data_IF_150597681478
#
_entry.id   IF_150597681478
#
_cell.length_a   1.000
_cell.length_b   1.000
_cell.length_c   1.000
_cell.angle_alpha   90.00
_cell.angle_beta   90.00
_cell.angle_gamma   90.00
#
_symmetry.space_group_name_H-M   'P 1'
#
loop_
_entity.id
_entity.type
_entity.pdbx_description
1 polymer ?
#
# COMPACT_ATOMS: atom_id res chain seq x y z
N UNK A 1 13.45 -2.51 -2.94
CA UNK A 1 14.41 -1.93 -3.04
C UNK A 1 14.56 -0.12 -2.94
N UNK A 2 13.81 0.09 -4.20
CA UNK A 2 13.73 1.62 -4.18
C UNK A 2 13.09 2.39 -3.85
N UNK A 3 11.89 2.02 -3.84
CA UNK A 3 10.77 2.37 -2.76
C UNK A 3 10.73 2.64 -1.64
N UNK A 4 11.81 1.56 -1.08
CA UNK A 4 12.12 1.49 0.68
C UNK A 4 13.59 2.24 0.68
N UNK A 5 14.31 3.26 -0.29
CA UNK A 5 15.37 3.79 -0.17
C UNK A 5 16.46 3.11 0.45
N UNK A 6 16.60 1.74 0.03
CA UNK A 6 17.58 0.63 0.37
C UNK A 6 18.09 0.65 -0.77
N UNK A 7 19.25 0.40 -0.34
CA UNK A 7 20.81 -0.16 -1.39
C UNK A 7 20.38 -0.99 -2.43
N UNK A 8 20.92 -1.13 -3.76
CA UNK A 8 20.87 -2.24 -4.62
C UNK A 8 22.21 -3.14 -4.59
N UNK A 9 23.20 -2.84 -3.64
CA UNK A 9 24.77 -3.34 -3.95
C UNK A 9 24.71 -4.62 -2.64
N UNK A 10 25.64 -5.19 -3.17
CA UNK A 10 26.03 -6.32 -2.15
C UNK A 10 28.10 -6.41 -2.34
N UNK A 11 28.46 -5.50 -1.22
CA UNK A 11 30.02 -5.88 -1.13
C UNK A 11 30.42 -4.41 -2.32
N UNK A 12 29.42 -3.32 -2.82
CA UNK A 12 30.01 -2.80 -3.92
C UNK A 12 29.53 -3.35 -5.17
N UNK A 13 28.91 -4.27 -5.22
CA UNK A 13 28.37 -4.56 -6.65
C UNK A 13 27.04 -4.94 -6.76
N UNK A 14 26.51 -4.74 -7.68
CA UNK A 14 25.13 -4.17 -8.02
C UNK A 14 23.97 -5.57 -8.15
N UNK A 15 23.29 -5.79 -7.35
CA UNK A 15 22.34 -6.90 -7.52
C UNK A 15 21.27 -6.50 -8.12
N UNK A 16 21.07 -7.20 -8.99
CA UNK A 16 19.76 -7.77 -10.10
C UNK A 16 18.42 -9.06 -9.26
N UNK A 17 17.32 -8.08 -8.88
CA UNK A 17 16.90 -8.37 -7.47
C UNK A 17 15.24 -8.84 -8.31
N UNK A 18 14.52 -10.14 -7.77
CA UNK A 18 13.59 -10.73 -8.37
C UNK A 18 12.85 -10.48 -7.05
N UNK A 19 13.17 -10.01 -6.34
CA UNK A 19 12.45 -9.80 -4.98
C UNK A 19 13.00 -9.60 -3.57
N UNK A 20 12.50 -8.87 -2.49
CA UNK A 20 12.55 -8.75 -1.36
C UNK A 20 11.79 -9.03 -0.11
N UNK A 21 11.90 -9.55 1.18
CA UNK A 21 11.14 -9.64 2.06
C UNK A 21 11.92 -8.67 3.28
N UNK A 22 11.28 -8.24 3.55
CA UNK A 22 10.91 -7.26 5.38
C UNK A 22 10.77 -8.46 6.69
N UNK A 23 11.74 -9.15 7.23
CA UNK A 23 10.97 -10.24 8.16
C UNK A 23 11.48 -9.46 9.46
N UNK A 24 10.74 -9.09 10.64
CA UNK A 24 10.64 -8.17 11.77
C UNK A 24 9.47 -9.11 13.12
N UNK A 25 10.39 -9.92 14.07
CA UNK A 25 9.44 -9.99 15.12
C UNK A 25 9.55 -9.21 16.02
N UNK A 26 8.49 -8.39 16.75
CA UNK A 26 8.86 -7.67 17.77
C UNK A 26 7.70 -8.54 19.31
N UNK A 27 8.19 -8.08 20.39
CA UNK A 27 6.84 -8.49 21.35
C UNK A 27 7.30 -6.93 22.17
N UNK A 28 5.67 -6.47 21.80
CA UNK A 28 5.51 -4.92 22.41
C UNK A 28 6.64 -4.32 21.52
N UNK A 29 7.70 -3.57 22.24
CA UNK A 29 8.76 -2.35 21.62
C UNK A 29 9.93 -3.01 21.42
N UNK A 30 9.87 -4.44 21.62
CA UNK A 30 11.43 -4.86 21.63
C UNK A 30 11.09 -5.43 20.40
N UNK A 31 12.88 -5.64 19.71
CA UNK A 31 13.00 -7.07 18.55
C UNK A 31 13.13 -7.78 18.97
N UNK A 32 12.61 -9.09 18.69
CA UNK A 32 12.88 -10.63 18.86
C UNK A 32 14.11 -11.15 18.01
N UNK A 33 14.65 -11.62 18.66
CA UNK A 33 15.65 -12.53 17.87
C UNK A 33 15.54 -13.96 18.02
N UNK A 34 15.75 -15.05 16.51
CA UNK A 34 16.20 -16.26 16.51
C UNK A 34 16.59 -16.84 17.78
N UNK A 35 16.23 -17.94 18.52
CA UNK A 35 16.96 -18.67 19.46
C UNK A 35 18.06 -19.21 18.36
N UNK A 36 19.24 -19.40 18.70
CA UNK A 36 20.32 -20.28 18.70
C UNK A 36 20.44 -21.29 18.43
N UNK A 37 21.05 -21.81 17.12
CA UNK A 37 20.19 -23.04 16.62
C UNK A 37 18.94 -23.16 15.69
N UNK A 38 17.92 -21.85 15.70
CA UNK A 38 16.59 -22.44 15.16
C UNK A 38 16.12 -21.63 14.01
N UNK A 39 16.17 -22.23 12.92
CA UNK A 39 16.23 -21.51 11.26
C UNK A 39 14.84 -21.66 10.90
N UNK A 40 14.64 -19.99 10.10
CA UNK A 40 13.16 -19.93 9.70
C UNK A 40 13.44 -20.71 7.92
N UNK A 41 12.57 -21.25 7.40
CA UNK A 41 12.00 -21.36 5.98
C UNK A 41 11.22 -20.70 5.38
N UNK A 42 11.57 -19.81 4.57
CA UNK A 42 10.85 -18.63 3.34
C UNK A 42 10.56 -19.34 1.83
N UNK A 43 9.51 -19.88 1.72
CA UNK A 43 8.84 -20.69 0.60
C UNK A 43 8.67 -19.43 -0.36
N UNK A 44 8.97 -19.27 -1.77
CA UNK A 44 7.94 -18.22 -2.66
C UNK A 44 7.77 -19.50 -3.65
N UNK A 45 6.61 -18.79 -4.01
CA UNK A 45 5.65 -19.89 -4.87
C UNK A 45 6.25 -19.22 -6.28
N UNK A 46 6.92 -19.37 -6.85
CA UNK A 46 7.23 -18.64 -8.40
C UNK A 46 7.11 -19.54 -9.48
N UNK A 47 6.45 -19.18 -10.91
CA UNK A 47 5.70 -19.29 -11.41
C UNK A 47 7.04 -20.21 -12.43
N UNK A 48 8.02 -19.79 -12.76
CA UNK A 48 9.31 -20.52 -13.11
C UNK A 48 10.89 -19.85 -12.34
N UNK A 49 11.26 -20.69 -12.15
CA UNK A 49 12.45 -20.71 -11.39
C UNK A 49 13.80 -19.79 -12.15
N UNK A 50 13.99 -18.46 -12.08
CA UNK A 50 15.08 -17.70 -12.72
C UNK A 50 16.58 -18.52 -12.34
N UNK A 51 17.64 -18.94 -13.56
CA UNK A 51 18.70 -19.52 -12.82
C UNK A 51 20.06 -18.18 -12.42
N UNK A 52 20.54 -18.65 -11.59
CA UNK A 52 21.23 -18.31 -10.90
C UNK A 52 20.61 -16.96 -10.00
N UNK A 53 19.25 -16.99 -9.36
CA UNK A 53 19.11 -16.38 -8.92
C UNK A 53 19.49 -16.93 -6.91
N UNK A 54 19.67 -16.10 -6.36
CA UNK A 54 20.51 -16.45 -5.10
C UNK A 54 20.01 -15.46 -4.45
N UNK A 55 19.84 -16.08 -2.58
CA UNK A 55 19.74 -15.50 -1.53
C UNK A 55 20.31 -14.31 -0.94
N UNK A 56 19.92 -13.34 -0.39
CA UNK A 56 21.13 -12.16 -0.04
C UNK A 56 20.06 -11.48 1.58
N UNK A 57 20.91 -11.58 2.58
CA UNK A 57 20.45 -11.06 3.54
C UNK A 57 21.22 -9.68 3.67
N UNK A 58 19.74 -8.83 4.34
CA UNK A 58 20.89 -7.08 4.49
C UNK A 58 21.42 -6.94 6.11
N UNK A 59 23.00 -6.33 6.05
CA UNK A 59 23.10 -5.97 7.08
C UNK A 59 23.40 -4.79 7.13
N UNK A 60 22.61 -3.96 8.50
CA UNK A 60 22.57 -2.26 8.55
C UNK A 60 23.90 -2.04 8.83
N UNK A 61 24.40 -0.85 8.11
CA UNK A 61 25.59 -0.12 8.39
C UNK A 61 25.62 1.57 8.41
N UNK A 62 25.95 2.42 9.18
CA UNK A 62 25.41 3.46 9.28
C UNK A 62 24.74 4.08 8.10
N UNK A 63 23.21 3.54 8.40
CA UNK A 63 21.82 3.65 7.82
C UNK A 63 21.90 3.37 6.61
N UNK A 64 22.31 2.76 5.99
CA UNK A 64 22.78 2.19 4.40
C UNK A 64 22.83 0.43 4.80
N UNK A 65 22.14 -0.26 4.06
CA UNK A 65 21.95 -1.75 3.79
C UNK A 65 22.75 -2.43 3.07
N UNK A 66 24.17 -3.14 3.35
CA UNK A 66 24.48 -3.89 2.78
C UNK A 66 23.76 -5.28 2.43
N UNK A 67 23.89 -5.85 1.07
CA UNK A 67 22.94 -7.57 0.89
C UNK A 67 24.72 -8.50 0.86
N UNK A 68 24.34 -9.39 1.59
CA UNK A 68 25.20 -10.29 1.54
C UNK A 68 24.72 -11.64 1.42
N UNK A 69 25.32 -12.72 0.48
CA UNK A 69 25.33 -13.55 -0.47
C UNK A 69 25.38 -14.44 0.71
N UNK A 70 24.06 -15.56 0.98
CA UNK A 70 23.72 -16.69 2.14
C UNK A 70 24.15 -17.59 1.70
N UNK A 71 25.87 -17.91 1.39
CA UNK A 71 26.27 -19.23 1.24
C UNK A 71 25.25 -20.44 2.14
N UNK A 72 24.58 -20.86 3.17
CA UNK A 72 24.14 -21.90 2.95
C UNK A 72 22.93 -22.24 1.55
N UNK A 73 23.86 -23.13 0.83
CA UNK A 73 23.32 -23.83 0.08
C UNK A 73 21.47 -24.79 1.06
N UNK A 74 20.69 -23.88 1.07
CA UNK A 74 19.57 -24.38 1.29
C UNK A 74 19.90 -25.92 0.49
N UNK A 75 20.08 -27.06 1.01
CA UNK A 75 20.32 -28.53 -0.01
C UNK A 75 18.75 -28.48 -0.49
N UNK A 76 18.69 -28.98 -1.95
CA UNK A 76 17.77 -29.37 -2.34
C UNK A 76 16.84 -29.78 -1.43
N UNK A 77 15.22 -29.26 -1.04
CA UNK A 77 14.94 -30.10 0.12
C UNK A 77 14.07 -31.07 -0.47
N UNK A 78 14.77 -32.08 -1.16
CA UNK A 78 14.20 -33.33 -1.21
C UNK A 78 12.98 -34.17 0.11
N UNK A 79 11.74 -33.99 -0.32
CA UNK A 79 10.87 -34.50 0.84
C UNK A 79 11.34 -33.97 2.25
N UNK A 80 11.00 -33.05 2.37
CA UNK A 80 10.21 -32.45 3.41
C UNK A 80 8.72 -32.73 3.49
N UNK A 81 8.54 -34.42 4.42
CA UNK A 81 7.08 -34.59 4.65
C UNK A 81 6.15 -33.15 4.85
N UNK A 82 5.69 -32.78 4.26
CA UNK A 82 4.79 -31.76 4.71
C UNK A 82 3.86 -32.03 5.40
N UNK A 83 3.65 -32.38 6.42
CA UNK A 83 2.29 -32.22 7.53
C UNK A 83 1.52 -31.07 7.13
N UNK A 84 0.75 -31.59 5.85
CA UNK A 84 -0.37 -30.90 5.55
C UNK A 84 -0.81 -29.97 6.56
N UNK A 85 0.16 -28.82 7.00
CA UNK A 85 -0.73 -27.71 7.54
C UNK A 85 -1.46 -26.94 6.77
N UNK A 86 -2.96 -27.09 6.19
CA UNK A 86 -3.54 -26.73 5.69
C UNK A 86 -3.57 -25.27 5.69
N UNK A 87 -3.00 -24.63 5.10
CA UNK A 87 -2.08 -23.13 5.31
C UNK A 87 -4.07 -22.43 4.59
N UNK A 88 -4.40 -22.16 6.38
CA UNK A 88 -5.96 -20.98 5.73
C UNK A 88 -5.11 -20.26 5.13
N UNK A 89 -5.63 -20.27 3.50
CA UNK A 89 -5.56 -19.66 2.65
C UNK A 89 -6.57 -18.46 2.90
N UNK A 90 -6.09 -17.06 3.42
CA UNK A 90 -6.88 -15.96 3.59
C UNK A 90 -7.18 -15.31 2.32
N UNK A 91 -8.03 -15.11 1.37
CA UNK A 91 -8.34 -14.32 0.39
C UNK A 91 -9.06 -13.22 0.33
N UNK A 92 -8.83 -11.97 0.26
CA UNK A 92 -9.31 -10.83 0.86
C UNK A 92 -11.46 -10.97 0.25
N UNK A 93 -12.01 -10.81 0.53
CA UNK A 93 -13.28 -10.72 -0.52
C UNK A 93 -13.18 -9.93 -1.46
N UNK A 94 -12.74 -8.82 -1.66
CA UNK A 94 -12.29 -7.97 -2.54
C UNK A 94 -11.68 -8.60 -3.82
N UNK A 95 -11.02 -9.67 -3.79
CA UNK A 95 -10.23 -9.76 -4.41
C UNK A 95 -10.57 -11.07 -4.97
N UNK A 96 -11.06 -12.13 -3.90
CA UNK A 96 -11.34 -13.77 -4.46
C UNK A 96 -12.33 -13.85 -5.25
N UNK A 97 -12.14 -15.02 -6.71
CA UNK A 97 -12.53 -15.06 -7.21
C UNK A 97 -13.97 -15.60 -7.70
N UNK A 98 -14.53 -16.77 -6.58
CA UNK A 98 -16.00 -16.72 -6.34
C UNK A 98 -15.87 -16.29 -4.96
N UNK A 99 -16.80 -15.67 -4.28
CA UNK A 99 -17.14 -14.74 -2.98
C UNK A 99 -18.14 -15.75 -2.30
N UNK A 100 -17.86 -15.94 -0.76
CA UNK A 100 -18.70 -17.00 0.31
C UNK A 100 -20.22 -16.12 -0.47
N UNK A 101 -21.21 -16.98 -0.37
CA UNK A 101 -22.34 -16.79 -0.84
C UNK A 101 -23.43 -17.38 0.37
N UNK A 102 -24.19 -15.99 1.09
CA UNK A 102 -25.44 -16.67 2.22
C UNK A 102 -26.05 -16.59 1.64
N UNK A 103 -27.00 -17.71 2.55
CA UNK A 103 -28.21 -18.33 2.09
C UNK A 103 -28.96 -17.32 1.25
N UNK A 104 -29.73 -18.04 0.45
CA UNK A 104 -30.82 -17.12 -0.37
C UNK A 104 -29.86 -16.22 -1.34
N UNK A 105 -28.85 -15.71 -1.61
CA UNK A 105 -27.95 -15.20 -2.73
C UNK A 105 -27.19 -15.95 -3.74
N UNK A 106 -27.53 -16.96 -3.99
CA UNK A 106 -27.38 -17.62 -4.79
C UNK A 106 -27.35 -17.27 -6.68
N UNK A 107 -28.21 -16.86 -7.18
CA UNK A 107 -28.37 -15.98 -8.27
C UNK A 107 -27.69 -14.73 -8.60
N UNK A 108 -27.16 -14.62 -9.61
CA UNK A 108 -26.61 -13.27 -10.11
C UNK A 108 -25.05 -13.20 -10.34
N UNK A 109 -24.54 -12.23 -11.15
CA UNK A 109 -22.93 -12.09 -11.12
C UNK A 109 -22.41 -11.83 -9.90
N UNK A 110 -21.12 -11.60 -9.72
CA UNK A 110 -19.83 -11.82 -9.01
C UNK A 110 -20.50 -10.43 -7.80
N UNK A 111 -20.52 -9.32 -8.31
CA UNK A 111 -21.08 -8.57 -7.94
C UNK A 111 -22.45 -8.49 -7.20
N UNK A 112 -24.02 -8.85 -7.50
CA UNK A 112 -24.80 -9.05 -7.11
C UNK A 112 -24.73 -9.96 -6.20
N UNK A 113 -23.78 -11.00 -6.11
CA UNK A 113 -23.88 -11.62 -4.72
C UNK A 113 -22.96 -11.28 -3.81
N UNK A 114 -22.30 -9.86 -4.15
CA UNK A 114 -21.49 -9.61 -2.85
C UNK A 114 -22.58 -8.89 -2.26
N UNK A 115 -23.10 -8.12 -3.19
CA UNK A 115 -24.13 -6.85 -2.50
C UNK A 115 -25.32 -7.50 -1.72
N UNK A 116 -25.93 -8.96 -2.55
CA UNK A 116 -26.42 -9.42 -1.62
C UNK A 116 -26.34 -10.14 -0.34
N UNK A 117 -25.02 -10.82 -0.51
CA UNK A 117 -24.61 -11.08 0.84
C UNK A 117 -24.21 -10.13 1.67
N UNK A 118 -23.68 -8.56 1.38
CA UNK A 118 -23.54 -7.98 2.60
C UNK A 118 -24.77 -7.05 3.67
N UNK A 119 -25.99 -7.02 2.41
CA UNK A 119 -27.00 -6.57 2.35
C UNK A 119 -27.82 -7.62 3.64
N UNK A 120 -28.04 -9.27 3.64
CA UNK A 120 -28.29 -9.83 4.50
C UNK A 120 -28.12 -10.06 5.73
N UNK A 121 -26.81 -10.02 5.59
CA UNK A 121 -25.32 -9.90 6.51
C UNK A 121 -25.86 -9.09 8.27
N UNK A 122 -26.26 -7.28 6.88
CA UNK A 122 -26.60 -6.08 7.65
C UNK A 122 -27.44 -5.98 7.84
N UNK A 123 -28.87 -7.25 7.58
CA UNK A 123 -30.30 -6.98 7.79
C UNK A 123 -30.51 -7.88 9.30
N UNK A 124 -29.51 -8.93 8.96
CA UNK A 124 -29.78 -9.87 10.04
C UNK A 124 -28.97 -9.21 11.44
N UNK A 125 -28.17 -8.73 11.41
CA UNK A 125 -27.34 -7.74 12.04
C UNK A 125 -28.01 -6.61 12.91
N UNK A 126 -28.83 -6.03 12.24
CA UNK A 126 -29.68 -5.28 12.71
C UNK A 126 -30.86 -5.36 13.25
N UNK A 127 -31.15 -6.50 12.93
CA UNK A 127 -32.64 -7.09 13.86
C UNK A 127 -32.00 -7.91 15.05
N UNK A 128 -30.65 -8.24 14.99
CA UNK A 128 -30.40 -9.26 16.39
C UNK A 128 -29.75 -8.15 17.01
N UNK A 129 -29.09 -7.31 17.07
CA UNK A 129 -28.11 -6.61 17.66
C UNK A 129 -29.09 -5.36 18.53
N UNK A 130 -28.66 -6.08 19.79
CA UNK A 130 -29.25 -4.93 21.19
C UNK A 130 -29.14 -3.91 21.09
N UNK A 131 -29.97 -3.01 20.48
CA UNK A 131 -29.41 -1.54 20.76
C UNK A 131 -29.57 -0.60 21.93
N UNK A 132 -30.24 -1.14 22.77
CA UNK A 132 -31.16 -0.89 24.24
C UNK A 132 -29.64 -0.86 25.07
N UNK A 133 -29.02 -1.99 25.07
CA UNK A 133 -27.73 -2.04 25.63
C UNK A 133 -27.19 -0.85 25.88
N UNK A 134 -27.09 0.24 24.50
CA UNK A 134 -26.14 1.22 24.89
C UNK A 134 -26.87 2.52 25.54
N UNK A 135 -27.93 2.42 25.57
CA UNK A 135 -28.76 2.90 26.55
C UNK A 135 -28.60 3.35 27.75
N UNK A 136 -28.80 1.97 28.36
CA UNK A 136 -28.62 1.12 29.58
C UNK A 136 -27.34 1.90 30.31
N UNK A 137 -26.02 1.69 29.40
CA UNK A 137 -24.60 2.02 29.45
C UNK A 137 -24.64 4.15 29.58
N UNK A 138 -25.72 4.52 29.40
CA UNK A 138 -25.67 5.09 29.65
C UNK A 138 -25.09 6.50 28.34
N UNK A 139 -24.85 6.07 27.24
CA UNK A 139 -24.35 6.26 25.60
C UNK A 139 -25.48 6.88 25.21
N UNK A 140 -25.01 7.87 24.73
CA UNK A 140 -26.34 8.97 23.46
C UNK A 140 -25.41 9.42 22.52
N UNK A 141 -26.34 9.53 21.43
CA UNK A 141 -25.66 9.73 20.19
C UNK A 141 -25.16 8.60 18.97
N UNK A 142 -24.16 8.69 18.08
CA UNK A 142 -23.90 8.11 17.01
C UNK A 142 -23.02 7.14 17.64
N UNK A 143 -23.63 5.55 17.56
CA UNK A 143 -22.25 4.74 18.06
C UNK A 143 -21.94 3.93 16.58
N UNK A 144 -20.66 3.33 16.86
CA UNK A 144 -19.79 2.75 16.15
C UNK A 144 -19.13 0.91 16.69
N UNK A 145 -19.57 0.53 16.23
CA UNK A 145 -18.86 -1.27 16.52
C UNK A 145 -18.23 -1.61 15.30
N UNK A 146 -17.13 -1.94 15.21
CA UNK A 146 -16.44 -2.10 14.27
C UNK A 146 -15.82 -3.74 14.46
N UNK A 147 -16.50 -4.55 13.69
CA UNK A 147 -16.21 -6.01 13.85
C UNK A 147 -15.47 -6.76 12.32
N UNK A 148 -14.71 -7.71 12.50
CA UNK A 148 -14.14 -8.46 11.57
C UNK A 148 -14.10 -9.40 12.12
N UNK A 149 -14.59 -10.51 11.20
CA UNK A 149 -14.76 -12.19 11.48
C UNK A 149 -14.55 -12.67 9.60
N UNK A 150 -14.10 -14.09 9.88
CA UNK A 150 -13.53 -14.99 8.77
C UNK A 150 -14.48 -15.64 8.51
N UNK A 151 -14.69 -16.01 7.57
CA UNK A 151 -16.14 -17.04 7.19
C UNK A 151 -14.46 -18.14 6.16
N UNK A 152 -14.64 -19.15 6.90
CA UNK A 152 -13.71 -20.45 7.05
C UNK A 152 -14.25 -21.08 5.17
N UNK A 153 -13.21 -22.00 5.45
CA UNK A 153 -13.28 -23.02 4.46
C UNK A 153 -14.83 -23.98 4.35
N UNK A 154 -14.91 -24.31 5.89
CA UNK A 154 -16.22 -25.03 5.87
C UNK A 154 -17.58 -24.06 5.86
N UNK A 155 -17.58 -22.57 5.76
CA UNK A 155 -18.46 -21.55 5.69
C UNK A 155 -18.74 -21.07 6.94
N UNK A 156 -18.25 -21.81 8.13
CA UNK A 156 -18.66 -21.12 9.32
C UNK A 156 -17.71 -20.39 9.53
N UNK A 157 -17.91 -19.20 10.81
CA UNK A 157 -17.33 -17.75 11.13
C UNK A 157 -16.62 -18.27 12.46
N UNK A 158 -15.19 -18.03 11.96
CA UNK A 158 -14.22 -17.65 13.12
C UNK A 158 -13.46 -16.34 13.58
N UNK A 159 -12.63 -17.02 14.29
CA UNK A 159 -11.89 -15.31 14.70
C UNK A 159 -12.57 -14.03 15.01
N UNK A 160 -13.81 -13.92 14.97
CA UNK A 160 -14.49 -12.70 15.30
C UNK A 160 -14.14 -12.06 16.62
N UNK A 161 -13.71 -10.83 15.58
CA UNK A 161 -13.37 -9.13 16.68
C UNK A 161 -14.18 -8.34 16.21
N UNK A 162 -14.06 -7.51 17.86
CA UNK A 162 -15.16 -6.73 17.81
C UNK A 162 -14.08 -5.40 17.90
N UNK A 163 -14.38 -3.85 18.16
CA UNK A 163 -14.27 -3.20 18.54
C UNK A 163 -15.04 -1.70 18.72
N UNK A 164 -15.32 -1.42 20.05
CA UNK A 164 -16.31 -0.54 20.07
C UNK A 164 -16.04 0.55 21.21
N UNK A 165 -16.98 1.61 21.56
CA UNK A 165 -16.76 2.44 22.62
C UNK A 165 -16.53 1.60 24.29
N UNK A 166 -17.70 0.66 24.13
CA UNK A 166 -17.80 -0.26 25.29
C UNK A 166 -18.02 -1.59 25.30
N UNK A 167 -17.19 -2.60 25.97
CA UNK A 167 -16.53 -3.80 26.02
C UNK A 167 -17.65 -4.79 25.69
N UNK A 168 -19.07 -4.37 26.50
CA UNK A 168 -20.43 -5.25 26.59
C UNK A 168 -20.51 -4.66 24.96
N UNK A 169 -20.41 -3.51 24.50
CA UNK A 169 -21.27 -3.75 22.96
C UNK A 169 -20.28 -4.66 22.05
N UNK A 170 -18.91 -4.45 22.49
CA UNK A 170 -17.99 -5.72 21.85
C UNK A 170 -18.48 -7.44 22.31
N UNK A 171 -18.98 -7.70 22.83
CA UNK A 171 -19.42 -8.90 23.29
C UNK A 171 -20.87 -8.85 22.68
N UNK A 172 -22.30 -7.94 22.75
CA UNK A 172 -22.99 -8.57 21.85
C UNK A 172 -22.56 -8.28 20.54
N UNK A 173 -21.71 -7.61 19.87
CA UNK A 173 -21.18 -7.74 18.40
C UNK A 173 -20.94 -9.13 18.31
N UNK A 174 -20.24 -9.58 19.36
CA UNK A 174 -19.51 -11.04 19.20
C UNK A 174 -20.71 -12.30 19.32
N UNK A 175 -21.54 -11.82 20.11
CA UNK A 175 -22.33 -12.84 19.82
C UNK A 175 -23.44 -12.56 18.94
N UNK A 176 -23.92 -11.43 18.21
CA UNK A 176 -24.53 -11.54 17.07
C UNK A 176 -24.03 -11.92 15.74
N UNK A 177 -22.49 -12.13 15.81
CA UNK A 177 -21.91 -12.73 14.55
C UNK A 177 -21.46 -14.21 14.94
N UNK A 178 -21.94 -15.12 16.01
CA UNK A 178 -21.63 -16.12 15.84
C UNK A 178 -22.98 -16.60 15.73
N UNK A 179 -24.10 -15.66 15.72
CA UNK A 179 -25.28 -16.76 15.26
C UNK A 179 -25.83 -16.44 13.56
N UNK A 180 -25.01 -15.94 12.80
CA UNK A 180 -25.04 -15.84 11.06
C UNK A 180 -25.30 -17.55 11.06
N UNK A 181 -26.01 -17.44 10.22
CA UNK A 181 -26.10 -18.70 9.47
C UNK A 181 -24.31 -19.22 8.33
N UNK A 182 -24.08 -20.77 8.85
CA UNK A 182 -23.24 -21.23 7.67
C UNK A 182 -23.38 -20.80 6.41
N UNK A 183 -22.69 -20.20 6.00
CA UNK A 183 -22.35 -19.74 4.28
C UNK A 183 -21.62 -20.68 3.21
N UNK A 184 -22.01 -20.89 1.85
CA UNK A 184 -21.16 -21.57 0.99
C UNK A 184 -19.68 -20.57 0.87
N UNK A 185 -18.81 -21.36 1.04
CA UNK A 185 -17.48 -20.89 1.56
C UNK A 185 -16.89 -20.33 -0.09
N UNK A 186 -15.53 -19.33 0.31
CA UNK A 186 -15.38 -18.31 -1.08
C UNK A 186 -14.77 -19.57 -1.63
N UNK A 187 -14.09 -19.20 -2.57
CA UNK A 187 -13.08 -20.16 -3.97
C UNK A 187 -12.20 -19.33 -4.34
N UNK A 188 -11.00 -19.83 -4.45
CA UNK A 188 -9.87 -19.18 -5.61
C UNK A 188 -9.55 -20.19 -6.10
N UNK A 189 -8.84 -20.20 -7.35
CA UNK A 189 -8.19 -21.21 -7.96
C UNK A 189 -8.57 -22.95 -7.80
N UNK A 190 -10.05 -22.61 -7.88
CA UNK A 190 -10.63 -24.22 -7.25
C UNK A 190 -10.60 -24.78 -6.41
N UNK A 191 -9.77 -24.24 -5.05
CA UNK A 191 -9.67 -24.27 -3.57
C UNK A 191 -10.59 -23.65 -2.75
N UNK A 192 -11.21 -23.59 -1.74
CA UNK A 192 -11.80 -23.45 -1.09
C UNK A 192 -10.76 -22.31 -0.14
N UNK A 193 -11.41 -21.38 0.26
CA UNK A 193 -10.61 -20.39 0.92
C UNK A 193 -10.85 -19.35 2.47
N UNK A 194 -10.32 -19.19 3.04
CA UNK A 194 -10.73 -18.53 3.81
C UNK A 194 -11.33 -16.66 3.90
N UNK A 195 -11.95 -16.36 3.82
CA UNK A 195 -12.83 -14.82 3.66
C UNK A 195 -12.84 -14.22 4.72
N UNK A 196 -11.63 -12.79 4.91
CA UNK A 196 -12.21 -11.69 6.59
C UNK A 196 -13.53 -10.67 5.72
N UNK A 197 -13.37 -10.81 6.74
CA UNK A 197 -14.78 -10.07 6.26
C UNK A 197 -15.11 -8.74 7.41
N UNK A 198 -15.21 -7.59 6.76
CA UNK A 198 -15.39 -6.08 7.98
C UNK A 198 -17.18 -6.01 8.14
N UNK A 199 -17.27 -5.41 8.77
CA UNK A 199 -18.72 -5.14 9.42
C UNK A 199 -18.57 -3.69 10.36
N UNK A 200 -19.25 -2.67 10.08
CA UNK A 200 -19.22 -1.77 10.57
C UNK A 200 -20.71 -1.35 11.20
N UNK A 201 -21.37 -1.46 12.58
CA UNK A 201 -22.95 -1.82 12.83
C UNK A 201 -22.58 0.05 13.05
N UNK A 202 -23.42 0.36 12.94
CA UNK A 202 -23.73 2.26 13.18
C UNK A 202 -25.06 2.16 13.42
N UNK A 203 -25.41 2.71 14.66
CA UNK A 203 -26.75 2.97 15.23
C UNK A 203 -26.47 4.49 16.19
N UNK A 204 -28.06 4.98 16.42
CA UNK A 204 -28.01 5.97 17.00
C UNK A 204 -28.84 6.12 18.18
N UNK A 205 -28.59 6.43 19.11
CA UNK A 205 -29.77 6.49 20.75
C UNK A 205 -29.57 7.85 20.56
N UNK A 206 -31.19 8.31 20.52
CA UNK A 206 -31.57 9.04 20.89
C UNK A 206 -32.02 9.17 22.09
N UNK A 207 -31.57 10.44 23.52
CA UNK A 207 -32.13 10.78 24.12
C UNK A 207 -33.76 11.12 24.43
N UNK A 208 -34.51 10.63 24.53
CA UNK A 208 -36.31 10.84 24.20
C UNK A 208 -36.33 12.44 25.06
N UNK A 209 -36.98 13.21 23.49
CA UNK A 209 -37.85 13.85 23.38
C UNK A 209 -37.95 14.62 22.18
N UNK A 210 -39.22 14.06 21.45
CA UNK A 210 -40.04 13.92 20.26
C UNK A 210 -39.40 15.55 18.99
N UNK A 211 -39.93 15.23 17.90
CA UNK A 211 -39.61 16.10 16.69
C UNK A 211 -38.80 16.44 15.90
N UNK A 212 -39.07 15.72 14.41
CA UNK A 212 -39.28 16.32 13.42
C UNK A 212 -37.96 16.98 12.68
N UNK A 213 -37.44 15.35 11.57
CA UNK A 213 -36.86 15.72 10.07
C UNK A 213 -36.69 17.45 10.11
N UNK A 214 -35.86 17.48 9.45
CA UNK A 214 -35.40 18.09 7.94
C UNK A 214 -33.97 17.19 7.36
N UNK A 215 -33.71 16.68 6.49
CA UNK A 215 -33.42 16.36 4.97
C UNK A 215 -31.92 16.39 5.37
N UNK A 216 -30.80 15.31 4.85
CA UNK A 216 -29.69 15.09 3.56
C UNK A 216 -28.38 14.37 4.58
N UNK A 217 -27.94 13.98 4.52
CA UNK A 217 -26.81 13.31 3.61
C UNK A 217 -25.62 13.78 3.89
N UNK A 218 -24.45 12.84 4.68
CA UNK A 218 -22.61 12.95 3.86
C UNK A 218 -21.96 12.02 4.06
N UNK A 219 -22.08 10.64 3.73
CA UNK A 219 -21.20 9.60 3.30
C UNK A 219 -19.93 9.30 4.75
N UNK A 220 -20.46 7.90 5.10
CA UNK A 220 -19.21 7.00 5.96
C UNK A 220 -17.49 6.73 4.90
N UNK A 221 -16.54 6.87 4.87
CA UNK A 221 -15.62 6.47 4.41
C UNK A 221 -15.16 4.85 5.05
N UNK A 222 -15.37 3.71 3.44
CA UNK A 222 -14.93 2.14 3.68
C UNK A 222 -13.66 3.16 3.82
N UNK A 223 -12.41 2.03 4.21
CA UNK A 223 -11.24 1.84 3.89
C UNK A 223 -11.15 -0.03 3.03
N UNK A 224 -11.22 0.26 1.91
CA UNK A 224 -10.75 -0.66 0.71
C UNK A 224 -9.21 0.05 0.05
N UNK A 225 -8.32 -1.09 -0.47
CA UNK A 225 -7.45 -0.39 -0.57
C UNK A 225 -7.77 0.17 -1.68
N UNK A 226 -7.12 1.73 -1.69
CA UNK A 226 -7.64 2.75 -2.16
C UNK A 226 -7.35 2.74 -3.31
N UNK A 227 -8.20 3.41 -4.56
CA UNK A 227 -7.77 3.59 -6.00
C UNK A 227 -6.79 4.40 -6.08
N UNK A 228 -5.88 4.68 -7.27
CA UNK A 228 -4.60 5.59 -7.07
C UNK A 228 -5.55 7.17 -7.66
N UNK A 229 -6.56 7.26 -7.55
CA UNK A 229 -7.12 8.29 -7.25
C UNK A 229 -7.27 8.83 -6.22
N UNK A 230 -7.56 8.31 -4.87
CA UNK A 230 -8.11 8.52 -3.34
C UNK A 230 -6.86 8.44 -3.09
N UNK A 231 -5.74 7.90 -3.03
CA UNK A 231 -3.77 8.52 -3.04
C UNK A 231 -3.67 9.72 -3.34
N UNK A 232 -3.95 10.23 -4.24
CA UNK A 232 -3.78 11.81 -5.04
C UNK A 232 -4.75 12.29 -4.54
N UNK A 233 -6.20 12.20 -4.38
CA UNK A 233 -6.73 13.03 -3.22
C UNK A 233 -6.52 13.42 -1.63
N UNK A 234 -6.13 12.06 -1.49
CA UNK A 234 -5.15 12.25 -0.08
C UNK A 234 -4.13 12.62 -0.05
N UNK A 235 -3.62 12.95 -1.02
CA UNK A 235 -2.04 13.87 -1.06
C UNK A 235 -2.50 15.55 -1.30
N UNK A 236 -3.64 15.71 -2.36
CA UNK A 236 -4.60 16.81 -2.61
C UNK A 236 -5.00 17.75 -1.89
N UNK A 237 -5.44 16.67 -0.27
CA UNK A 237 -6.11 17.53 0.88
C UNK A 237 -5.05 17.20 1.95
N UNK A 238 -4.35 16.74 2.04
CA UNK A 238 -2.73 16.22 3.15
C UNK A 238 -2.36 18.45 2.43
N UNK A 239 -1.92 18.23 1.16
CA UNK A 239 -1.42 19.98 0.91
C UNK A 239 -2.60 21.14 1.52
N UNK A 240 -3.40 20.77 0.51
CA UNK A 240 -4.43 21.68 0.98
C UNK A 240 -4.86 21.79 2.79
N UNK A 241 -4.79 21.16 3.40
CA UNK A 241 -5.52 21.12 4.88
C UNK A 241 -4.50 21.41 5.77
N UNK A 242 -3.11 20.53 5.88
CA UNK A 242 -1.59 20.95 6.65
C UNK A 242 -1.06 21.66 6.42
N UNK A 243 -0.84 23.12 6.79
CA UNK A 243 -0.12 23.96 7.12
C UNK A 243 1.45 22.78 8.26
N UNK A 244 2.54 22.76 6.74
CA UNK A 244 3.89 22.81 6.99
C UNK A 244 4.56 21.46 6.94
N UNK A 245 3.30 20.37 6.99
CA UNK A 245 4.58 19.15 6.94
C UNK A 245 3.85 18.33 5.89
N UNK A 246 4.63 17.92 4.40
CA UNK A 246 4.80 17.63 3.92
C UNK A 246 6.28 17.02 3.40
N UNK A 247 6.48 15.81 3.25
CA UNK A 247 7.97 15.53 3.07
C UNK A 247 8.18 15.52 1.36
N UNK A 248 9.48 15.73 1.46
CA UNK A 248 9.72 15.47 -0.39
C UNK A 248 9.49 14.23 -0.80
N UNK A 249 9.81 13.55 -0.26
CA UNK A 249 9.36 11.77 -0.61
C UNK A 249 7.78 11.79 -1.03
N UNK A 250 6.84 12.41 -0.30
CA UNK A 250 5.28 12.35 -0.43
C UNK A 250 5.03 13.61 -1.72
N UNK A 251 5.96 14.69 -2.16
CA UNK A 251 5.97 15.11 -3.70
C UNK A 251 6.25 14.28 -4.40
N UNK A 252 7.39 13.35 -4.06
CA UNK A 252 8.10 13.00 -5.34
C UNK A 252 7.03 12.16 -5.33
N UNK A 253 6.44 11.23 -4.41
CA UNK A 253 5.55 9.85 -4.74
C UNK A 253 4.24 10.61 -5.31
N UNK A 254 3.98 11.78 -5.50
CA UNK A 254 2.60 12.29 -5.81
C UNK A 254 2.68 12.50 -7.59
N UNK A 255 4.06 12.98 -8.05
CA UNK A 255 4.72 13.00 -9.41
C UNK A 255 4.38 11.38 -10.18
N UNK A 256 5.01 10.68 -9.20
CA UNK A 256 4.97 9.22 -9.25
C UNK A 256 3.79 8.22 -9.81
N UNK A 257 2.53 9.07 -8.46
CA UNK A 257 1.50 8.02 -9.04
C UNK A 257 0.39 8.94 -10.63
N UNK A 258 0.86 9.99 -10.15
CA UNK A 258 -0.15 11.39 -10.85
C UNK A 258 0.04 11.18 -12.22
N UNK A 259 1.46 10.66 -12.86
CA UNK A 259 1.62 10.32 -14.12
C UNK A 259 1.45 9.27 -14.55
N UNK A 260 1.55 9.26 -16.29
CA UNK A 260 0.65 7.65 -16.99
C UNK A 260 2.16 7.08 -17.06
N UNK A 261 2.93 7.71 -16.81
CA UNK A 261 4.52 7.15 -17.12
C UNK A 261 4.95 5.83 -16.01
N UNK A 262 5.80 4.93 -16.60
CA UNK A 262 5.97 3.27 -15.95
C UNK A 262 7.64 4.57 -15.20
N UNK A 263 7.56 3.18 -14.17
CA UNK A 263 8.75 3.41 -12.95
C UNK A 263 10.31 2.83 -13.66
N UNK A 264 10.95 3.35 -13.67
CA UNK A 264 12.76 3.10 -13.80
C UNK A 264 13.26 3.51 -13.27
N UNK A 265 14.09 2.43 -12.89
CA UNK A 265 15.65 2.46 -12.50
C UNK A 265 16.93 2.88 -12.97
N UNK A 266 18.17 3.27 -12.85
CA UNK A 266 18.98 3.52 -13.62
C UNK A 266 19.75 2.25 -14.20
N UNK A 267 19.47 0.94 -13.30
CA UNK A 267 19.41 -0.54 -13.46
C UNK A 267 19.17 -1.03 -15.15
N UNK A 268 18.09 0.19 -15.96
CA UNK A 268 17.32 -0.12 -16.83
C UNK A 268 18.58 -0.04 -18.07
N UNK A 269 18.94 0.82 -17.86
CA UNK A 269 20.42 1.58 -18.78
C UNK A 269 21.74 0.63 -18.31
N UNK A 270 21.51 -0.54 -17.63
CA UNK A 270 22.53 -1.29 -17.69
C UNK A 270 23.80 -2.20 -18.73
N UNK A 271 23.07 -1.74 -19.96
CA UNK A 271 23.56 -2.37 -21.29
C UNK A 271 23.88 -1.71 -21.75
N UNK A 272 23.81 -0.26 -21.78
CA UNK A 272 24.12 1.19 -22.52
C UNK A 272 25.25 0.76 -22.80
N UNK A 273 25.76 1.10 -23.61
CA UNK A 273 27.68 1.53 -24.18
C UNK A 273 28.45 2.84 -23.47
N UNK A 274 27.17 3.74 -23.90
CA UNK A 274 27.64 5.53 -23.29
C UNK A 274 27.00 5.14 -22.18
N UNK A 275 27.36 5.82 -20.79
CA UNK A 275 27.07 6.06 -19.68
C UNK A 275 27.78 7.16 -19.06
N UNK A 276 27.03 7.92 -18.21
CA UNK A 276 27.79 8.81 -17.62
C UNK A 276 27.16 9.06 -15.91
N UNK A 277 27.53 9.54 -15.15
CA UNK A 277 27.17 9.67 -13.71
C UNK A 277 26.64 11.26 -13.85
N UNK A 278 25.23 11.13 -13.74
CA UNK A 278 24.37 12.87 -13.84
C UNK A 278 24.51 13.31 -12.55
N UNK A 279 25.16 14.10 -12.41
CA UNK A 279 25.01 14.69 -10.55
C UNK A 279 24.98 16.43 -11.02
N UNK A 280 23.44 16.56 -11.18
CA UNK A 280 23.06 17.60 -11.26
C UNK A 280 23.07 18.53 -9.86
N UNK A 281 23.41 20.19 -10.59
CA UNK A 281 23.57 20.97 -9.56
C UNK A 281 22.43 21.91 -10.32
N UNK A 282 21.76 22.54 -9.31
CA UNK A 282 20.30 23.79 -9.18
C UNK A 282 20.99 25.13 -8.50
N UNK A 283 20.57 26.15 -9.37
CA UNK A 283 20.89 27.48 -8.45
C UNK A 283 19.89 27.67 -7.25
N UNK A 284 18.58 27.09 -7.40
CA UNK A 284 17.43 27.20 -6.61
C UNK A 284 17.25 25.99 -5.73
N UNK A 285 17.84 25.63 -5.04
CA UNK A 285 18.28 24.38 -4.35
C UNK A 285 17.57 23.90 -2.80
N UNK A 286 17.00 25.08 -2.51
CA UNK A 286 16.18 25.23 -1.58
C UNK A 286 14.92 24.60 -1.37
N UNK A 287 14.73 23.40 -0.64
CA UNK A 287 13.87 22.13 -0.65
C UNK A 287 13.23 21.84 -1.79
N UNK A 288 13.91 21.78 -3.33
CA UNK A 288 13.38 21.51 -4.34
C UNK A 288 13.77 19.73 -4.91
N UNK A 289 12.93 19.14 -4.86
CA UNK A 289 12.84 17.78 -5.66
C UNK A 289 12.96 17.54 -6.96
N UNK A 290 13.69 16.65 -7.93
CA UNK A 290 13.51 16.78 -9.12
C UNK A 290 14.27 15.51 -9.53
N UNK A 291 12.98 14.92 -10.77
CA UNK A 291 13.05 13.75 -11.11
C UNK A 291 12.76 14.08 -12.70
N UNK A 292 14.24 12.77 -13.22
CA UNK A 292 14.24 12.99 -14.94
C UNK A 292 12.94 12.15 -15.53
N UNK A 293 12.76 12.50 -16.37
CA UNK A 293 11.29 11.76 -17.71
C UNK A 293 12.41 11.32 -18.80
N UNK A 294 12.32 9.68 -19.12
CA UNK A 294 12.31 9.40 -20.64
C UNK A 294 11.25 9.76 -21.06
N UNK A 295 11.44 10.45 -22.44
CA UNK A 295 10.41 10.60 -23.57
C UNK A 295 10.18 8.80 -24.25
N UNK A 296 11.82 8.03 -24.29
CA UNK A 296 11.93 6.64 -25.56
C UNK A 296 11.38 6.52 -24.81
N UNK A 297 11.22 5.75 -23.06
CA UNK A 297 10.70 5.00 -22.80
C UNK A 297 9.43 4.97 -21.87
N UNK A 298 8.84 6.31 -21.70
CA UNK A 298 7.60 6.65 -21.28
C UNK A 298 8.14 6.17 -19.88
N UNK A 299 9.09 6.90 -18.97
CA UNK A 299 9.02 6.42 -17.98
C UNK A 299 9.95 7.30 -17.15
N UNK A 300 9.63 7.88 -15.61
CA UNK A 300 10.15 8.76 -14.21
C UNK A 300 11.48 7.98 -13.74
N UNK A 301 12.67 8.45 -13.45
CA UNK A 301 13.71 8.23 -12.01
C UNK A 301 13.50 9.46 -11.59
N UNK A 302 13.59 9.50 -10.06
CA UNK A 302 13.74 10.31 -9.12
C UNK A 302 15.29 10.58 -8.44
N UNK A 303 15.67 11.54 -8.33
CA UNK A 303 16.96 11.43 -7.96
C UNK A 303 17.51 11.10 -6.47
N UNK A 304 18.83 10.94 -6.21
CA UNK A 304 19.19 11.09 -4.48
C UNK A 304 19.64 12.33 -4.52
N UNK A 305 19.45 13.44 -3.07
CA UNK A 305 19.98 14.06 -2.38
C UNK A 305 21.10 14.13 -2.21
N UNK A 306 22.51 14.62 -2.20
CA UNK A 306 23.43 14.44 -1.66
C UNK A 306 24.31 15.94 -1.65
N UNK A 307 24.16 16.40 -0.38
CA UNK A 307 24.72 18.23 -0.17
C UNK A 307 24.15 18.91 -1.13
N UNK A 308 24.51 19.74 -1.79
CA UNK A 308 23.79 20.62 -2.79
C UNK A 308 23.43 19.95 -4.24
N UNK A 309 23.51 18.67 -4.54
CA UNK A 309 23.49 18.17 -5.91
C UNK A 309 22.80 16.55 -5.83
N UNK A 310 22.06 17.05 -7.14
CA UNK A 310 20.57 15.34 -7.19
C UNK A 310 21.63 14.84 -7.95
N UNK A 311 22.03 13.50 -7.62
CA UNK A 311 22.41 12.04 -8.33
C UNK A 311 20.92 11.78 -8.69
N UNK A 312 21.31 11.10 -10.40
CA UNK A 312 20.83 10.14 -11.21
C UNK A 312 21.73 9.04 -10.74
N UNK A 313 22.39 8.73 -10.33
CA UNK A 313 23.93 7.55 -10.38
C UNK A 313 24.13 7.76 -12.19
N UNK A 314 23.76 6.20 -12.87
CA UNK A 314 24.72 6.07 -14.08
C UNK A 314 23.35 6.18 -15.27
N UNK A 315 23.23 7.17 -16.00
CA UNK A 315 22.19 7.28 -17.32
C UNK A 315 23.17 7.16 -18.59
N UNK A 316 22.38 6.80 -19.71
CA UNK A 316 23.01 7.04 -20.84
C UNK A 316 23.48 8.29 -21.19
N UNK A 317 24.35 8.58 -22.39
CA UNK A 317 24.62 9.83 -22.73
C UNK A 317 24.30 10.25 -23.65
N UNK A 318 23.97 11.80 -24.12
CA UNK A 318 22.76 12.01 -25.24
C UNK A 318 21.63 11.37 -25.19
N UNK A 319 20.66 11.25 -24.15
CA UNK A 319 19.73 10.76 -24.53
C UNK A 319 18.38 12.13 -23.98
N UNK A 320 17.65 12.38 -24.79
CA UNK A 320 16.82 13.54 -24.46
C UNK A 320 15.53 13.26 -23.08
N UNK A 321 15.59 13.97 -22.43
CA UNK A 321 15.15 14.05 -20.95
C UNK A 321 14.26 14.98 -20.89
N UNK A 322 13.03 14.82 -19.86
CA UNK A 322 12.65 15.86 -19.25
C UNK A 322 13.13 16.08 -17.63
N UNK A 323 13.90 17.23 -17.35
CA UNK A 323 13.61 17.51 -15.96
C UNK A 323 12.77 18.15 -14.96
N UNK A 324 12.12 17.54 -14.40
CA UNK A 324 11.17 17.70 -13.20
C UNK A 324 11.20 18.27 -12.52
N UNK A 325 11.56 19.81 -11.48
CA UNK A 325 11.60 20.40 -10.24
C UNK A 325 10.05 20.57 -9.72
N UNK A 326 10.25 20.07 -8.31
CA UNK A 326 9.20 20.70 -7.77
C UNK A 326 9.63 20.98 -6.70
N UNK A 327 8.97 22.18 -5.89
CA UNK A 327 9.40 22.49 -4.18
C UNK A 327 8.31 23.67 -3.89
N UNK A 328 8.01 22.90 -2.17
CA UNK A 328 7.31 23.50 -1.96
C UNK A 328 7.40 24.58 -0.85
N UNK A 329 6.90 25.66 -0.96
CA UNK A 329 7.50 27.15 0.12
C UNK A 329 5.83 27.67 0.27
N UNK A 330 5.80 28.00 1.60
CA UNK A 330 4.97 28.51 3.05
C UNK A 330 3.14 27.94 2.36
N UNK A 331 3.32 26.61 2.02
CA UNK A 331 2.40 26.15 1.95
C UNK A 331 1.80 25.87 0.56
N UNK A 332 2.09 26.76 -0.48
CA UNK A 332 2.23 26.68 -2.02
C UNK A 332 3.46 25.74 -2.79
N UNK A 333 2.71 24.85 -4.04
CA UNK A 333 3.93 24.34 -4.63
C UNK A 333 3.97 24.95 -6.10
N UNK A 334 5.52 24.88 -5.85
CA UNK A 334 5.96 25.71 -7.09
C UNK A 334 6.22 24.41 -8.09
N UNK A 335 6.23 24.71 -9.73
CA UNK A 335 6.91 23.35 -10.58
C UNK A 335 7.43 24.25 -11.64
N UNK A 336 8.16 23.50 -11.79
CA UNK A 336 9.04 23.81 -12.52
C UNK A 336 9.86 22.72 -13.97
N UNK A 337 9.82 22.58 -15.34
CA UNK A 337 10.55 21.58 -16.30
C UNK A 337 11.40 22.01 -17.01
N UNK A 338 12.38 21.35 -17.62
CA UNK A 338 13.37 21.73 -18.55
C UNK A 338 13.67 20.29 -19.18
N UNK A 339 13.03 20.60 -20.93
CA UNK A 339 13.52 19.76 -21.92
C UNK A 339 15.44 19.58 -21.56
N UNK A 340 16.08 18.70 -21.97
CA UNK A 340 17.35 18.36 -21.60
C UNK A 340 18.22 17.17 -22.52
N UNK A 341 19.52 17.04 -22.70
CA UNK A 341 19.72 15.74 -23.00
C UNK A 341 20.68 15.40 -21.68
N UNK A 342 20.56 13.79 -21.36
CA UNK A 342 21.97 13.21 -20.43
C UNK A 342 23.74 13.83 -20.74
N UNK A 343 23.87 14.51 -19.78
CA UNK A 343 25.28 15.25 -19.89
C UNK A 343 26.08 15.16 -18.88
N UNK A 344 26.95 14.91 -17.90
CA UNK A 344 27.30 14.88 -16.95
C UNK A 344 27.52 16.17 -16.17
N UNK A 345 27.56 16.34 -15.25
CA UNK A 345 27.76 17.54 -13.91
C UNK A 345 26.74 18.80 -14.61
N UNK A 346 25.60 18.19 -15.39
CA UNK A 346 25.08 19.84 -15.61
C UNK A 346 24.20 20.96 -14.24
N UNK A 347 24.70 22.35 -14.81
CA UNK A 347 23.88 22.79 -13.91
C UNK A 347 22.69 23.17 -14.83
N UNK A 348 21.75 23.63 -14.05
CA UNK A 348 20.02 23.96 -14.42
C UNK A 348 19.80 24.75 -13.71
N UNK A 349 18.84 26.01 -14.12
CA UNK A 349 18.56 26.94 -13.57
C UNK A 349 16.76 26.80 -13.58
N UNK A 350 15.86 26.39 -12.54
CA UNK A 350 14.46 26.42 -12.87
C UNK A 350 14.25 27.43 -12.66
N UNK A 351 13.07 27.80 -13.42
CA UNK A 351 12.10 29.35 -13.46
C UNK A 351 10.79 28.83 -12.55
N UNK A 352 11.23 28.65 -11.29
CA UNK A 352 9.77 27.90 -10.43
C UNK A 352 8.67 28.97 -10.62
N UNK A 353 7.65 28.38 -11.13
CA UNK A 353 5.84 29.37 -11.19
C UNK A 353 4.90 27.99 -10.49
N UNK A 354 4.54 29.11 -9.33
CA UNK A 354 3.07 28.89 -8.43
C UNK A 354 2.32 27.91 -9.11
N UNK A 355 2.14 26.66 -8.57
CA UNK A 355 1.06 25.72 -9.46
C UNK A 355 -0.13 25.04 -8.22
N UNK A 356 -1.30 24.85 -8.73
CA UNK A 356 -2.26 24.21 -8.06
C UNK A 356 -1.91 22.37 -8.31
N UNK A 357 -2.11 21.89 -7.57
CA UNK A 357 -2.19 20.12 -7.61
C UNK A 357 -2.45 19.56 -8.86
N UNK A 358 -3.95 20.27 -9.28
CA UNK A 358 -4.77 19.94 -10.59
C UNK A 358 -3.80 20.23 -11.62
N UNK A 359 -3.12 21.07 -12.04
CA UNK A 359 -2.44 22.11 -12.74
C UNK A 359 -1.35 21.33 -13.30
N UNK A 360 -0.31 20.97 -11.94
CA UNK A 360 0.52 20.28 -11.63
C UNK A 360 0.41 18.78 -12.31
N UNK A 361 -0.71 18.30 -11.77
CA UNK A 361 -1.14 17.12 -12.71
C UNK A 361 -1.53 17.18 -14.14
N UNK A 362 -1.73 18.03 -14.44
CA UNK A 362 -2.02 18.52 -16.19
C UNK A 362 -0.45 18.64 -17.37
N UNK A 363 0.52 18.94 -16.37
CA UNK A 363 1.62 19.33 -16.86
C UNK A 363 2.16 18.13 -16.87
N UNK A 364 2.56 16.99 -15.96
CA UNK A 364 2.53 15.96 -15.84
C UNK A 364 1.85 15.18 -16.57
N UNK A 365 1.08 15.29 -16.80
CA UNK A 365 0.16 14.05 -18.15
C UNK A 365 0.94 14.77 -19.65
N UNK A 366 0.96 15.77 -19.85
CA UNK A 366 1.55 16.21 -20.85
C UNK A 366 3.43 15.83 -21.36
N UNK A 367 4.19 15.07 -20.58
CA UNK A 367 5.46 14.32 -20.41
C UNK A 367 5.06 13.46 -20.96
N UNK A 368 4.48 12.81 -21.34
CA UNK A 368 3.98 11.34 -21.87
C UNK A 368 4.21 11.66 -23.71
#
# INVERSE_FOLDING_TARGET
MVLANLSTQSDGKQLETGGMLNIQATKGKEVLRLKEGASIALLFPEKSRKKGMQLFAGAWSNGIINWKLQKKNIAEVEDIEIEKVEEDIEVPFAVVEKVPVFPGCENGNKNDKKNCMSKKISDFVSRTFNTELASELGLSGRQRVNVIFKIGKTGGITDVRARANHPLLEEEAKRVIGLLPKMKPGMQRGRTVTVPYSLPIIFQIERGSNTTNIGTNRNSRVTTPLPDSVIVENVKQKIATKKGKVSTSEISNYILRSSTLGWVNCDRFRYNRNRINYKLKIKASEGATVSMVFKTVNSVMPSWRGGNEYDFRTVPEGEEVVLVAIKKDKGKLYFDFVETTTQANPIIDFNFKEITPEELKRQLQKLN
#
